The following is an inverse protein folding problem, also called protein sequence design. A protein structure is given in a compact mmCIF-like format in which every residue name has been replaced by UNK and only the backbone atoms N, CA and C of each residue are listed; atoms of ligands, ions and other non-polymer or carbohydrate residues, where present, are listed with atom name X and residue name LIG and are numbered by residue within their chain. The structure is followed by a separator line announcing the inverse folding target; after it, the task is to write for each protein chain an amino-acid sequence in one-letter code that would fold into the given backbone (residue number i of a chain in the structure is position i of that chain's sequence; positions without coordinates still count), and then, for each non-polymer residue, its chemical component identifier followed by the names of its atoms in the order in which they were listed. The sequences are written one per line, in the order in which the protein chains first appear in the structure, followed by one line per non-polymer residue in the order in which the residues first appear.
data_IF_121019609886
#
_entry.id   IF_121019609886
#
_cell.length_a   1.000
_cell.length_b   1.000
_cell.length_c   1.000
_cell.angle_alpha   90.00
_cell.angle_beta   90.00
_cell.angle_gamma   90.00
#
_symmetry.space_group_name_H-M   'P 1'
#
loop_
_entity.id
_entity.type
_entity.pdbx_description
1 polymer ?
#
# COMPACT_ATOMS: atom_id res chain seq x y z
N UNK A 1 0.54 -19.87 22.42
CA UNK A 1 -1.00 -19.84 21.74
C UNK A 1 -1.44 -18.38 21.79
N UNK A 2 -0.45 -17.58 20.41
CA UNK A 2 -1.13 -16.46 20.63
C UNK A 2 -2.65 -15.82 19.88
N UNK A 3 -3.79 -15.67 20.50
CA UNK A 3 -4.97 -15.43 20.03
C UNK A 3 -4.48 -14.94 18.40
N UNK A 4 -4.94 -15.32 17.57
CA UNK A 4 -4.78 -14.90 15.98
C UNK A 4 -6.34 -13.78 16.43
N UNK A 5 -5.83 -13.14 16.33
CA UNK A 5 -7.28 -11.49 16.20
C UNK A 5 -7.39 -11.58 14.98
N UNK A 6 -8.10 -12.16 14.58
CA UNK A 6 -8.68 -12.00 12.89
C UNK A 6 -9.35 -10.70 12.85
N UNK A 7 -8.60 -10.31 12.32
CA UNK A 7 -8.76 -8.87 11.41
C UNK A 7 -9.66 -8.68 11.26
N UNK A 8 -11.00 -8.02 11.19
CA UNK A 8 -12.08 -8.13 10.79
C UNK A 8 -12.25 -7.71 8.79
N UNK A 9 -11.02 -6.70 8.51
CA UNK A 9 -10.80 -6.20 7.09
C UNK A 9 -9.20 -7.07 6.73
N UNK A 10 -9.61 -8.05 5.21
CA UNK A 10 -7.78 -8.39 5.41
C UNK A 10 -7.34 -6.85 4.49
N UNK A 11 -5.99 -6.37 4.43
CA UNK A 11 -5.70 -5.19 3.76
C UNK A 11 -5.18 -6.13 1.98
N UNK A 12 -4.78 -7.27 2.05
CA UNK A 12 -4.50 -7.31 0.89
C UNK A 12 -5.39 -7.75 -0.50
N UNK A 13 -7.06 -7.61 0.60
CA UNK A 13 -8.48 -7.36 -0.35
C UNK A 13 -8.49 -5.76 -1.16
N UNK A 14 -7.17 -4.83 -0.94
CA UNK A 14 -7.44 -3.37 -1.55
C UNK A 14 -6.37 -3.73 -2.58
N UNK A 15 -5.17 -4.91 -2.58
CA UNK A 15 -4.43 -5.23 -3.63
C UNK A 15 -5.15 -5.87 -4.96
N UNK A 16 -6.16 -6.70 -4.18
CA UNK A 16 -7.14 -7.63 -5.55
C UNK A 16 -7.87 -6.80 -5.78
N UNK A 17 -8.55 -6.02 -5.24
CA UNK A 17 -9.10 -4.59 -6.14
C UNK A 17 -8.93 -4.06 -6.74
N UNK A 18 -7.56 -3.37 -6.68
CA UNK A 18 -6.82 -2.80 -7.52
C UNK A 18 -6.53 -3.20 -8.97
N UNK A 19 -6.10 -4.68 -9.03
CA UNK A 19 -5.97 -5.70 -9.88
C UNK A 19 -7.32 -5.88 -10.59
N UNK A 20 -8.41 -5.20 -9.97
CA UNK A 20 -9.68 -5.68 -10.71
C UNK A 20 -9.89 -4.40 -11.69
N UNK A 21 -9.82 -3.71 -10.71
CA UNK A 21 -10.39 -2.31 -11.17
C UNK A 21 -9.33 -1.95 -12.37
N UNK A 22 -8.21 -2.23 -12.55
CA UNK A 22 -7.07 -1.87 -13.77
C UNK A 22 -7.85 -2.02 -15.07
N UNK A 23 -8.28 -3.58 -15.08
CA UNK A 23 -9.12 -4.45 -16.26
C UNK A 23 -10.45 -3.78 -16.96
N UNK A 24 -11.12 -3.28 -15.39
CA UNK A 24 -13.00 -2.93 -15.44
C UNK A 24 -12.81 -1.80 -16.80
N UNK A 25 -13.60 -2.50 -18.02
CA UNK A 25 -13.86 -1.41 -18.47
C UNK A 25 -15.24 -0.25 -18.19
N UNK A 26 -16.11 -0.86 -17.21
CA UNK A 26 -16.85 0.36 -16.53
C UNK A 26 -17.07 1.67 -16.10
N UNK A 27 -15.36 1.50 -15.79
CA UNK A 27 -15.30 2.48 -14.91
C UNK A 27 -14.23 3.57 -16.28
N UNK A 28 -13.87 4.87 -16.21
CA UNK A 28 -13.30 5.73 -16.79
C UNK A 28 -11.92 5.00 -16.51
N UNK A 29 -10.33 5.25 -17.53
CA UNK A 29 -9.45 5.32 -17.27
C UNK A 29 -8.64 5.79 -15.79
N UNK A 30 -8.97 7.06 -15.87
CA UNK A 30 -8.19 7.69 -15.05
C UNK A 30 -8.97 7.80 -13.23
N UNK A 31 -10.26 7.87 -13.49
CA UNK A 31 -10.88 7.33 -12.17
C UNK A 31 -10.26 5.70 -11.97
N UNK A 32 -10.27 5.16 -12.22
CA UNK A 32 -9.50 3.73 -11.85
C UNK A 32 -8.64 3.43 -11.65
N UNK A 33 -7.31 3.97 -12.48
CA UNK A 33 -5.92 3.82 -12.04
C UNK A 33 -5.83 4.93 -10.91
N UNK A 34 -6.41 6.21 -10.95
CA UNK A 34 -5.74 6.82 -9.72
C UNK A 34 -6.09 5.88 -8.57
N UNK A 35 -7.13 5.64 -8.53
CA UNK A 35 -8.03 4.27 -7.42
C UNK A 35 -7.36 3.35 -6.90
N UNK A 36 -6.89 2.62 -8.28
CA UNK A 36 -6.29 1.33 -8.12
C UNK A 36 -4.60 1.81 -7.69
N UNK A 37 -3.72 3.08 -7.75
CA UNK A 37 -2.87 3.10 -7.16
C UNK A 37 -3.01 3.54 -5.69
N UNK A 38 -3.98 4.47 -4.98
CA UNK A 38 -4.41 4.51 -4.03
C UNK A 38 -4.42 3.04 -3.02
N UNK A 39 -5.15 2.26 -3.39
CA UNK A 39 -5.55 0.93 -3.06
C UNK A 39 -4.00 0.34 -2.65
N UNK A 40 -3.51 0.24 -3.72
CA UNK A 40 -2.37 -0.34 -3.86
C UNK A 40 -1.43 -0.43 -2.63
N UNK A 41 -1.16 0.99 -2.50
CA UNK A 41 -0.31 2.03 -1.29
C UNK A 41 -1.13 1.20 -0.51
N UNK A 42 -2.38 1.46 0.31
CA UNK A 42 -3.18 1.52 1.22
C UNK A 42 -3.02 -0.45 1.73
N UNK A 43 -3.03 -1.17 1.05
CA UNK A 43 -2.63 -2.66 0.91
C UNK A 43 -1.25 -2.92 1.38
N UNK A 44 -0.14 -2.67 0.91
CA UNK A 44 0.83 -2.72 1.62
C UNK A 44 1.61 -1.90 2.69
N UNK A 45 0.91 -0.71 2.70
CA UNK A 45 1.03 0.17 3.92
C UNK A 45 0.29 -0.74 5.26
N UNK A 46 -0.61 -0.98 5.61
CA UNK A 46 -1.95 -1.39 5.99
C UNK A 46 -0.91 -2.90 6.44
N UNK A 47 -0.56 -3.89 5.76
CA UNK A 47 0.26 -5.07 5.91
C UNK A 47 1.51 -4.70 7.09
N UNK A 48 2.22 -3.46 6.42
CA UNK A 48 3.36 -3.29 6.73
C UNK A 48 3.25 -2.67 7.91
N UNK A 49 2.24 -2.00 8.72
CA UNK A 49 1.80 -1.12 9.91
C UNK A 49 1.29 -2.69 10.67
N UNK A 50 0.34 -3.40 10.35
CA UNK A 50 -0.06 -4.56 10.98
C UNK A 50 1.50 -4.95 11.60
N UNK A 51 2.70 -5.45 10.97
CA UNK A 51 3.37 -6.22 11.30
C UNK A 51 4.12 -5.42 12.18
N UNK A 52 4.19 -4.20 11.92
CA UNK A 52 5.22 -3.41 13.24
C UNK A 52 4.74 -3.35 14.50
N UNK A 53 2.78 -3.05 14.39
CA UNK A 53 2.20 -3.44 15.83
C UNK A 53 2.58 -4.82 16.28
N UNK A 54 2.27 -5.67 15.59
CA UNK A 54 2.71 -7.40 16.03
C UNK A 54 3.92 -7.42 16.56
N UNK A 55 5.15 -6.38 16.73
CA UNK A 55 6.18 -6.54 17.04
C UNK A 55 6.51 -5.30 17.92
N UNK A 56 5.69 -5.09 18.25
CA UNK A 56 5.49 -4.11 19.76
C UNK A 56 5.65 -2.34 19.25
N UNK A 57 5.80 -1.89 18.22
CA UNK A 57 6.08 -0.56 17.82
C UNK A 57 4.54 0.26 17.53
N UNK A 58 4.53 1.33 18.66
CA UNK A 58 3.55 2.24 18.56
C UNK A 58 3.55 3.10 17.79
N UNK A 59 1.99 3.08 16.73
CA UNK A 59 2.12 4.35 15.77
C UNK A 59 0.89 4.88 15.96
N UNK A 60 1.58 6.26 15.23
CA UNK A 60 0.64 7.45 15.37
C UNK A 60 -0.87 6.87 15.18
N UNK A 61 -2.42 7.45 15.66
CA UNK A 61 -3.37 7.22 14.33
C UNK A 61 -4.05 8.24 13.63
N UNK A 62 -3.12 9.21 13.46
CA UNK A 62 -3.27 9.68 12.13
C UNK A 62 -2.35 9.82 11.03
N UNK A 63 -2.28 10.87 10.10
CA UNK A 63 -1.87 10.87 8.67
C UNK A 63 -0.17 10.75 9.22
N UNK A 64 0.56 10.78 10.08
CA UNK A 64 1.82 10.47 10.54
C UNK A 64 2.35 9.41 10.60
N UNK A 65 1.41 8.15 11.14
CA UNK A 65 1.58 6.70 10.48
C UNK A 65 2.50 6.56 9.45
N UNK A 66 2.03 7.14 8.15
CA UNK A 66 2.41 6.69 7.22
C UNK A 66 3.90 7.14 7.43
N UNK A 67 4.76 7.95 7.70
CA UNK A 67 5.95 8.69 7.92
C UNK A 67 6.52 7.56 8.72
N UNK A 68 6.07 7.37 9.60
CA UNK A 68 6.54 6.52 10.97
C UNK A 68 6.93 5.30 10.45
N UNK A 69 5.67 3.95 9.51
CA UNK A 69 5.82 2.75 9.25
C UNK A 69 6.84 2.64 7.85
N UNK A 70 7.11 3.99 7.15
CA UNK A 70 8.37 4.19 6.36
C UNK A 70 9.55 3.94 6.94
N UNK A 71 9.57 4.92 7.72
CA UNK A 71 10.95 5.29 8.90
C UNK A 71 11.11 3.58 9.88
N UNK A 72 10.30 3.02 10.57
CA UNK A 72 10.74 1.72 11.49
C UNK A 72 10.85 0.88 10.44
N UNK A 73 10.50 0.51 9.04
CA UNK A 73 11.08 -0.21 8.27
C UNK A 73 12.39 -0.04 7.47
N UNK A 74 13.24 1.00 7.54
CA UNK A 74 14.02 1.38 7.17
C UNK A 74 15.54 0.56 8.20
N UNK A 75 14.88 0.52 9.35
CA UNK A 75 15.63 -0.74 10.23
C UNK A 75 15.27 -1.70 10.15
N UNK A 76 14.35 -2.66 9.40
CA UNK A 76 14.30 -3.54 9.43
C UNK A 76 14.45 -4.43 7.66
N UNK A 77 13.82 -3.57 7.19
CA UNK A 77 14.21 -4.01 5.53
C UNK A 77 14.18 -2.66 4.52
N UNK A 78 15.51 -2.21 4.35
CA UNK A 78 15.73 -1.12 3.36
C UNK A 78 14.92 -0.99 2.10
N UNK A 79 14.77 -2.32 1.72
CA UNK A 79 13.90 -2.64 0.15
C UNK A 79 12.32 -2.63 0.38
N UNK A 80 11.39 -2.96 1.84
CA UNK A 80 10.67 -2.55 2.26
C UNK A 80 10.50 -1.28 1.84
N UNK A 81 11.29 -0.62 2.61
CA UNK A 81 11.07 1.05 3.12
C UNK A 81 10.94 1.62 1.80
N UNK A 82 11.62 1.36 0.65
CA UNK A 82 12.10 2.43 -0.36
C UNK A 82 10.83 2.03 -1.18
N UNK A 83 10.27 0.56 -1.08
CA UNK A 83 8.99 0.50 -2.26
C UNK A 83 7.44 1.29 -1.22
N UNK A 84 7.55 0.97 -0.28
CA UNK A 84 6.80 1.73 0.61
C UNK A 84 6.85 3.51 0.52
N UNK A 85 7.80 3.99 0.13
CA UNK A 85 8.10 5.30 -0.18
C UNK A 85 7.97 5.71 -1.75
N UNK A 86 7.97 4.55 -1.96
CA UNK A 86 7.81 5.09 -3.73
C UNK A 86 6.40 4.83 -4.24
N UNK A 87 5.72 4.05 -3.73
CA UNK A 87 4.08 3.77 -3.12
C UNK A 87 3.12 5.14 -2.95
N UNK A 88 3.76 5.38 -1.92
CA UNK A 88 3.43 6.96 -1.27
C UNK A 88 3.45 7.94 -1.73
N UNK A 89 4.47 7.87 -3.00
CA UNK A 89 4.54 9.25 -3.79
C UNK A 89 3.62 8.77 -5.11
N UNK A 90 3.68 7.84 -5.38
CA UNK A 90 3.00 7.53 -6.15
C UNK A 90 1.34 7.96 -6.16
N UNK A 91 0.84 7.28 -4.59
CA UNK A 91 -0.24 7.39 -4.06
C UNK A 91 -0.66 9.07 -4.11
N UNK A 92 0.80 10.04 -3.41
CA UNK A 92 0.27 11.72 -3.11
C UNK A 92 -0.09 12.19 -4.93
N UNK A 93 0.78 11.41 -5.83
CA UNK A 93 0.09 12.10 -7.36
C UNK A 93 -1.06 11.54 -7.85
N UNK A 94 -1.43 10.48 -7.46
CA UNK A 94 -2.89 10.13 -7.73
C UNK A 94 -3.91 10.97 -7.35
N UNK A 95 -3.68 11.20 -6.18
CA UNK A 95 -5.11 11.41 -5.09
C UNK A 95 -4.88 13.01 -5.30
N UNK A 96 -3.91 13.63 -5.49
CA UNK A 96 -4.10 15.47 -5.01
C UNK A 96 -3.28 15.95 -6.46
N UNK A 97 -2.44 15.29 -7.70
CA UNK A 97 -2.49 16.01 -8.41
C UNK A 97 -3.31 15.65 -9.49
N UNK A 98 -4.41 16.60 -9.41
CA UNK A 98 -5.23 16.58 -10.77
C UNK A 98 -4.81 17.12 -11.96
N UNK A 99 -3.61 17.36 -12.43
CA UNK A 99 -3.24 18.27 -13.48
C UNK A 99 -2.33 17.08 -13.88
N UNK A 100 -1.90 16.05 -13.63
CA UNK A 100 -1.14 14.65 -13.88
C UNK A 100 -1.65 13.71 -14.12
N UNK A 101 -2.00 12.85 -15.41
CA UNK A 101 -2.65 11.97 -15.96
C UNK A 101 -2.11 10.60 -15.26
N UNK A 102 -2.81 9.66 -14.48
CA UNK A 102 -2.24 8.44 -14.00
C UNK A 102 -2.57 7.39 -15.38
N UNK A 103 -1.62 6.86 -16.06
CA UNK A 103 -1.69 5.77 -16.74
C UNK A 103 -1.49 4.41 -16.30
N UNK A 104 -1.66 3.36 -16.97
CA UNK A 104 -2.02 2.01 -16.66
C UNK A 104 -0.57 1.53 -16.26
N UNK A 105 0.55 1.91 -16.55
CA UNK A 105 2.05 1.89 -16.68
C UNK A 105 2.12 1.93 -15.03
N UNK A 106 1.95 3.21 -14.38
CA UNK A 106 1.91 3.72 -13.12
C UNK A 106 1.06 2.54 -11.84
N UNK A 107 0.06 2.05 -12.61
CA UNK A 107 -0.92 1.73 -11.88
C UNK A 107 0.05 -0.05 -11.64
N UNK A 108 0.66 -0.65 -12.87
CA UNK A 108 1.37 -1.97 -12.95
C UNK A 108 2.29 -1.56 -12.04
N UNK A 109 3.37 -0.79 -11.88
CA UNK A 109 4.20 -0.44 -11.58
C UNK A 109 4.22 -0.96 -9.39
N UNK A 110 3.17 -0.03 -9.07
CA UNK A 110 2.55 0.36 -8.01
C UNK A 110 1.79 -0.77 -7.68
N UNK A 111 1.02 -1.84 -8.19
CA UNK A 111 0.58 -3.69 -7.76
C UNK A 111 1.84 -3.99 -7.76
N UNK A 112 2.53 -4.22 -8.93
CA UNK A 112 4.23 -4.68 -8.74
C UNK A 112 4.62 -4.41 -6.95
N UNK A 113 5.02 -3.63 -6.62
CA UNK A 113 5.60 -2.84 -5.61
C UNK A 113 4.91 -3.25 -4.45
N UNK A 114 3.25 -3.00 -4.57
CA UNK A 114 2.92 -3.42 -2.88
C UNK A 114 2.88 -5.08 -2.89
N UNK A 115 2.36 -5.91 -4.30
CA UNK A 115 2.78 -7.01 -4.00
C UNK A 115 4.25 -7.35 -3.49
N UNK A 116 5.49 -6.80 -3.83
CA UNK A 116 6.76 -7.30 -3.56
C UNK A 116 6.59 -6.92 -1.79
N UNK A 117 6.03 -5.75 -1.30
CA UNK A 117 5.86 -5.11 0.45
C UNK A 117 5.48 -6.17 0.55
N UNK A 118 3.94 -6.73 0.50
CA UNK A 118 3.42 -7.42 1.18
C UNK A 118 4.34 -9.38 1.01
N UNK A 119 4.92 -9.70 0.44
CA UNK A 119 5.84 -10.98 0.30
C UNK A 119 6.87 -10.71 1.32
N UNK A 120 7.79 -9.60 1.20
CA UNK A 120 8.35 -9.59 2.06
C UNK A 120 8.53 -9.34 3.24
N UNK A 121 7.16 -8.86 3.79
CA UNK A 121 6.88 -8.47 4.84
C UNK A 121 5.99 -9.90 6.03
N UNK A 122 5.56 -10.63 4.90
CA UNK A 122 5.06 -11.96 5.34
C UNK A 122 5.80 -12.80 5.51
N UNK A 123 7.10 -12.90 5.04
CA UNK A 123 7.95 -13.70 5.16
C UNK A 123 9.58 -12.91 6.39
N UNK A 124 9.14 -12.00 6.99
CA UNK A 124 9.89 -11.59 8.46
C UNK A 124 8.86 -12.19 9.41
#
# INVERSE_FOLDING_TARGET
MVLLIKMPFDPCNFLNLSRQLVDDSSYHDESKYRTSVSRAYYSAFLVSRTYLESKNYTLSPSGKAHKEVINYMAGINVLVRNMLYKLRQNRTTADYFLHIEVKKGHVNNSLICAEKVIEEVSNM
#
